data_IF_794227361585
#
_entry.id   IF_794227361585
#
_cell.length_a   1.000
_cell.length_b   1.000
_cell.length_c   1.000
_cell.angle_alpha   90.00
_cell.angle_beta   90.00
_cell.angle_gamma   90.00
#
_symmetry.space_group_name_H-M   'P 1'
#
loop_
_entity.id
_entity.type
_entity.pdbx_description
1 polymer ?
#
# COMPACT_ATOMS: atom_id res chain seq x y z
N UNK A 1 18.53 1.42 -0.59
CA UNK A 1 16.46 0.85 0.21
C UNK A 1 17.10 -0.17 1.08
N UNK A 2 16.36 0.07 2.02
CA UNK A 2 16.45 -1.07 3.47
C UNK A 2 16.57 -2.50 3.10
N UNK A 3 15.43 -2.80 1.80
CA UNK A 3 15.33 -4.32 1.44
C UNK A 3 16.30 -4.89 0.43
N UNK A 4 17.28 -4.02 0.05
CA UNK A 4 18.72 -4.26 -0.69
C UNK A 4 19.48 -4.58 0.38
N UNK A 5 19.73 -3.65 1.38
CA UNK A 5 20.80 -4.22 2.34
C UNK A 5 20.16 -5.29 3.24
N UNK A 6 18.99 -5.40 3.40
CA UNK A 6 18.30 -6.93 4.02
C UNK A 6 18.94 -7.81 3.65
N UNK A 7 19.51 -8.42 1.90
CA UNK A 7 19.42 -9.12 0.94
C UNK A 7 20.80 -9.41 0.93
N UNK A 8 21.33 -7.83 1.07
CA UNK A 8 23.23 -8.21 0.81
C UNK A 8 23.75 -8.51 2.16
N UNK A 9 23.09 -8.35 3.03
CA UNK A 9 23.78 -8.89 4.11
C UNK A 9 22.79 -9.88 5.03
N UNK A 10 22.30 -10.54 4.10
CA UNK A 10 21.60 -12.47 3.67
C UNK A 10 20.85 -11.95 5.40
N UNK A 11 20.35 -11.11 5.70
CA UNK A 11 19.48 -10.74 7.31
C UNK A 11 17.66 -11.44 7.11
N UNK A 12 17.73 -12.90 7.40
CA UNK A 12 16.69 -13.77 7.72
C UNK A 12 15.97 -13.35 8.68
N UNK A 13 14.99 -14.61 9.25
CA UNK A 13 14.00 -14.37 10.49
C UNK A 13 12.78 -13.66 9.70
N UNK A 14 12.11 -13.34 9.26
CA UNK A 14 11.24 -12.44 8.90
C UNK A 14 10.24 -13.08 7.76
N UNK A 15 9.06 -12.57 7.53
CA UNK A 15 7.63 -13.18 6.59
C UNK A 15 7.47 -12.02 5.33
N UNK A 16 8.08 -10.62 5.83
CA UNK A 16 7.11 -9.41 4.92
C UNK A 16 8.03 -8.48 5.39
N UNK A 17 7.44 -7.31 4.29
CA UNK A 17 7.87 -5.90 4.66
C UNK A 17 6.66 -5.38 4.84
N UNK A 18 6.77 -3.93 5.96
CA UNK A 18 5.85 -2.28 5.84
C UNK A 18 6.78 -2.03 5.18
N UNK A 19 6.24 -1.53 3.98
CA UNK A 19 6.68 0.09 3.12
C UNK A 19 5.64 1.24 3.10
N UNK A 20 6.20 2.16 2.92
CA UNK A 20 5.63 3.77 2.73
C UNK A 20 5.11 2.94 0.81
N UNK A 21 3.66 3.23 0.56
CA UNK A 21 3.36 3.27 -0.63
C UNK A 21 1.87 4.04 -0.67
N UNK A 22 2.09 4.98 -1.77
CA UNK A 22 1.31 6.26 -2.18
C UNK A 22 1.19 6.72 -3.29
N UNK A 23 0.45 6.85 -3.75
CA UNK A 23 0.14 7.51 -5.23
C UNK A 23 1.27 8.93 -5.59
N UNK A 24 1.32 10.09 -4.33
CA UNK A 24 2.23 11.12 -4.71
C UNK A 24 3.74 10.46 -4.91
N UNK A 25 4.56 9.46 -4.10
CA UNK A 25 5.79 9.34 -3.25
C UNK A 25 6.04 9.74 -2.25
N UNK A 26 5.21 10.40 -1.81
CA UNK A 26 5.79 11.00 -0.01
C UNK A 26 6.21 9.90 0.90
N UNK A 27 7.49 10.20 1.49
CA UNK A 27 7.83 9.22 2.00
C UNK A 27 8.40 7.83 1.20
N UNK A 28 8.73 7.81 0.36
CA UNK A 28 8.80 6.63 -0.64
C UNK A 28 10.62 6.79 -0.94
N UNK A 29 11.32 6.19 -0.42
CA UNK A 29 12.66 6.80 -0.89
C UNK A 29 13.53 5.33 -0.70
N UNK A 30 14.42 5.57 -1.98
CA UNK A 30 15.10 6.89 -2.19
C UNK A 30 14.30 7.44 -3.08
N UNK A 31 13.24 6.85 -3.91
CA UNK A 31 11.89 7.50 -5.24
C UNK A 31 10.86 6.13 -5.11
N UNK A 32 9.89 6.98 -5.48
CA UNK A 32 8.60 6.44 -5.71
C UNK A 32 8.97 5.12 -6.77
N UNK A 33 9.58 5.08 -7.80
CA UNK A 33 9.89 4.26 -8.56
C UNK A 33 11.13 2.73 -7.95
N UNK A 34 11.81 3.11 -7.03
CA UNK A 34 12.42 2.17 -6.39
C UNK A 34 11.77 2.04 -5.89
N UNK A 35 10.79 2.64 -4.67
CA UNK A 35 9.96 1.56 -4.13
C UNK A 35 9.43 0.91 -4.74
N UNK A 36 8.55 0.73 -5.44
CA UNK A 36 7.13 0.11 -6.76
C UNK A 36 8.24 -0.72 -7.24
N UNK A 37 9.40 -0.95 -7.48
CA UNK A 37 10.41 -1.99 -8.33
C UNK A 37 10.80 -3.20 -7.28
N UNK A 38 11.03 -2.24 -6.25
CA UNK A 38 11.38 -3.33 -4.96
C UNK A 38 10.09 -4.17 -4.51
N UNK A 39 8.92 -3.43 -4.08
CA UNK A 39 7.36 -4.28 -3.66
C UNK A 39 7.22 -5.19 -4.89
N UNK A 40 7.37 -4.77 -5.96
CA UNK A 40 7.13 -5.90 -7.13
C UNK A 40 7.97 -7.16 -6.79
N UNK A 41 9.78 -6.97 -6.79
CA UNK A 41 10.56 -7.90 -6.16
C UNK A 41 10.04 -9.01 -5.43
N UNK A 42 9.98 -8.08 -3.90
CA UNK A 42 9.54 -8.32 -2.47
C UNK A 42 8.41 -9.36 -2.67
N UNK A 43 7.16 -8.84 -3.37
CA UNK A 43 5.97 -9.83 -4.08
C UNK A 43 6.55 -11.28 -4.84
N UNK A 44 7.45 -11.36 -5.71
CA UNK A 44 7.62 -12.20 -6.67
C UNK A 44 8.47 -13.15 -5.52
N UNK A 45 9.18 -12.84 -4.61
CA UNK A 45 9.85 -13.48 -4.08
C UNK A 45 8.76 -14.65 -2.59
N UNK A 46 7.67 -14.29 -2.81
CA UNK A 46 6.62 -14.73 -2.55
C UNK A 46 6.56 -13.97 -0.12
N UNK A 47 6.96 -12.48 -0.48
CA UNK A 47 7.51 -12.23 1.11
C UNK A 47 5.76 -11.26 0.80
N UNK A 48 5.12 -11.06 2.14
CA UNK A 48 4.34 -10.26 2.30
C UNK A 48 4.41 -8.92 2.38
N UNK A 49 3.84 -8.06 1.65
CA UNK A 49 3.69 -6.34 1.24
C UNK A 49 2.54 -5.98 1.95
N UNK A 50 3.28 -5.05 3.15
CA UNK A 50 1.84 -3.94 3.99
C UNK A 50 2.42 -2.62 3.19
N UNK A 51 1.43 -2.16 2.76
CA UNK A 51 1.71 -0.74 2.46
C UNK A 51 1.05 0.10 3.95
N UNK A 52 2.42 1.20 4.17
CA UNK A 52 1.89 2.12 5.22
C UNK A 52 2.05 3.34 4.63
N UNK A 53 1.26 4.40 4.99
CA UNK A 53 0.86 5.80 4.24
C UNK A 53 0.05 5.86 3.39
N UNK A 54 -1.04 5.16 2.78
CA UNK A 54 -1.62 5.12 1.50
C UNK A 54 -1.99 6.83 1.13
N UNK A 55 -2.51 7.85 1.93
CA UNK A 55 -3.08 8.88 1.85
C UNK A 55 -2.36 9.87 2.12
N UNK A 56 -1.43 9.74 1.96
CA UNK A 56 -0.01 10.57 1.99
C UNK A 56 -0.07 11.82 2.92
N UNK A 57 -0.20 11.27 4.21
CA UNK A 57 -0.96 12.70 5.16
C UNK A 57 -1.95 13.47 4.49
N UNK A 58 -2.97 12.57 4.40
CA UNK A 58 -4.74 13.39 4.04
C UNK A 58 -4.62 13.82 2.79
N UNK A 59 -3.55 13.70 1.78
CA UNK A 59 -3.16 14.19 0.60
C UNK A 59 -3.80 13.97 -0.49
N UNK A 60 -3.94 12.59 -0.62
CA UNK A 60 -4.88 12.03 -1.15
C UNK A 60 -6.12 11.49 -0.60
N UNK A 61 -7.18 11.23 -1.94
CA UNK A 61 -9.06 10.93 -1.61
C UNK A 61 -8.63 9.16 -1.54
N UNK A 62 -9.28 8.53 -0.10
CA UNK A 62 -8.87 6.97 0.09
C UNK A 62 -9.84 6.46 -1.08
N UNK A 63 -10.16 6.00 -2.12
CA UNK A 63 -10.63 6.12 -3.10
C UNK A 63 -9.11 5.50 -4.20
N UNK A 64 -8.69 6.79 -4.08
CA UNK A 64 -7.51 6.87 -5.49
C UNK A 64 -6.51 6.67 -4.69
N UNK A 65 -6.11 6.56 -3.54
CA UNK A 65 -4.96 5.76 -2.68
C UNK A 65 -5.66 4.56 -2.55
N UNK A 66 -6.13 3.59 -2.25
CA UNK A 66 -6.64 2.18 -2.24
C UNK A 66 -6.16 1.69 -3.54
N UNK A 67 -7.03 2.70 -4.45
CA UNK A 67 -6.96 1.69 -5.98
C UNK A 67 -5.47 1.48 -6.31
N UNK A 68 -4.49 3.21 -6.11
CA UNK A 68 -3.08 2.82 -6.30
C UNK A 68 -2.35 1.47 -5.41
N UNK A 69 -2.83 1.38 -4.12
CA UNK A 69 -2.23 0.40 -3.20
C UNK A 69 -2.63 -0.87 -3.69
N UNK A 70 -4.10 -1.15 -4.35
CA UNK A 70 -3.79 -2.87 -4.75
C UNK A 70 -4.33 -3.05 -5.83
N UNK A 71 -4.43 -2.10 -6.45
CA UNK A 71 -4.44 -2.09 -8.06
C UNK A 71 -3.29 -2.05 -9.07
N UNK A 72 -2.34 -0.96 -8.50
CA UNK A 72 -1.28 -0.46 -9.14
C UNK A 72 0.13 -1.03 -8.45
N UNK A 73 0.33 -1.02 -7.37
CA UNK A 73 1.25 -1.63 -6.58
C UNK A 73 0.83 -3.29 -6.01
N UNK A 74 -0.41 -3.59 -6.05
CA UNK A 74 -1.09 -4.79 -5.31
C UNK A 74 -0.47 -5.37 -4.30
N UNK A 75 -0.23 -4.56 -3.11
CA UNK A 75 0.03 -4.90 -1.84
C UNK A 75 -0.99 -5.94 -1.16
N UNK A 76 -0.65 -6.72 -0.64
CA UNK A 76 -1.22 -7.80 -0.25
C UNK A 76 -2.53 -7.46 1.44
N UNK A 77 -1.74 -6.10 1.78
CA UNK A 77 -2.38 -5.15 3.03
C UNK A 77 -2.25 -3.72 2.95
N UNK A 78 -2.89 -2.76 3.57
CA UNK A 78 -2.39 -1.68 4.12
C UNK A 78 -3.09 -1.15 5.15
N UNK A 79 -1.95 -0.34 5.76
CA UNK A 79 -2.01 0.63 7.02
C UNK A 79 -2.54 1.85 7.00
N UNK A 80 -4.05 2.45 7.40
CA UNK A 80 -4.46 3.13 6.84
C UNK A 80 -4.53 4.07 8.70
N UNK A 81 -4.34 5.24 8.79
CA UNK A 81 -4.69 6.08 9.98
C UNK A 81 -6.05 6.59 10.11
N UNK A 82 -6.90 6.88 10.93
CA UNK A 82 -8.26 7.31 11.25
C UNK A 82 -8.13 7.80 12.20
N UNK A 83 -9.23 9.35 12.39
CA UNK A 83 -9.22 10.30 13.17
C UNK A 83 -11.11 9.89 13.86
N UNK A 84 -12.02 8.69 13.26
CA UNK A 84 -12.67 8.53 13.42
C UNK A 84 -13.64 7.07 13.08
N UNK A 85 -14.61 6.70 13.95
CA UNK A 85 -15.10 5.26 13.40
C UNK A 85 -16.10 5.49 12.15
N UNK A 86 -16.57 6.43 11.43
CA UNK A 86 -17.18 6.79 10.38
C UNK A 86 -16.14 6.94 9.50
N UNK A 87 -15.15 7.33 9.52
CA UNK A 87 -14.14 7.48 8.36
C UNK A 87 -13.84 5.96 8.14
N UNK A 88 -13.25 5.32 9.26
CA UNK A 88 -12.85 3.65 9.21
C UNK A 88 -13.76 2.87 8.67
N UNK A 89 -15.00 3.31 8.60
CA UNK A 89 -16.19 2.55 8.33
C UNK A 89 -16.33 2.54 6.44
N UNK A 90 -15.94 4.02 6.26
CA UNK A 90 -16.05 4.38 4.89
C UNK A 90 -14.84 4.01 3.96
N UNK A 91 -13.74 3.76 4.61
CA UNK A 91 -12.51 3.38 4.20
C UNK A 91 -12.55 2.32 3.72
N UNK A 92 -13.03 1.26 5.22
CA UNK A 92 -13.02 -0.59 4.95
C UNK A 92 -14.32 -0.46 3.45
N UNK A 93 -15.19 -0.08 3.61
CA UNK A 93 -15.88 -0.16 2.25
C UNK A 93 -15.41 0.08 1.04
N UNK A 94 -14.64 0.75 0.81
CA UNK A 94 -14.10 1.68 0.04
C UNK A 94 -12.78 0.52 -0.84
N UNK A 95 -12.28 -0.03 0.48
CA UNK A 95 -10.99 -1.30 0.60
C UNK A 95 -11.74 -2.01 -0.17
N UNK A 96 -12.89 -2.62 0.46
CA UNK A 96 -13.68 -4.11 0.12
C UNK A 96 -13.90 -4.12 -1.28
N UNK A 97 -15.20 -2.89 -1.79
CA UNK A 97 -15.08 -2.38 -3.00
C UNK A 97 -13.98 -2.69 -4.05
N UNK A 98 -13.13 -1.85 -3.92
CA UNK A 98 -11.80 -2.30 -4.47
C UNK A 98 -11.53 -3.42 -4.50
N UNK A 99 -11.05 -4.38 -3.43
CA UNK A 99 -10.69 -5.46 -3.37
C UNK A 99 -11.62 -6.58 -3.94
N UNK A 100 -12.77 -6.45 -3.95
CA UNK A 100 -13.46 -7.39 -4.87
C UNK A 100 -13.95 -7.00 -6.40
N UNK A 101 -13.58 -5.66 -6.77
CA UNK A 101 -13.59 -5.23 -8.34
C UNK A 101 -15.13 -5.29 -8.30
N UNK A 102 -16.22 -4.79 -7.19
CA UNK A 102 -17.18 -4.28 -7.83
C UNK A 102 -17.18 -2.80 -7.73
N UNK A 103 -17.57 -2.56 -9.12
CA UNK A 103 -17.62 -0.87 -9.36
C UNK A 103 -18.77 -0.51 -8.61
N UNK A 104 -18.81 0.80 -8.23
CA UNK A 104 -19.57 1.38 -6.92
C UNK A 104 -20.48 1.59 -7.68
N UNK A 105 -22.06 1.28 -7.82
CA UNK A 105 -23.69 1.10 -8.01
C UNK A 105 -23.71 2.93 -7.96
N UNK A 106 -23.31 3.63 -9.02
CA UNK A 106 -23.89 4.94 -9.52
C UNK A 106 -25.38 5.12 -8.97
N UNK A 107 -25.85 5.26 -7.87
CA UNK A 107 -26.87 5.95 -7.37
C UNK A 107 -27.24 7.02 -8.29
N UNK A 108 -28.07 7.04 -9.38
CA UNK A 108 -28.65 8.39 -10.02
C UNK A 108 -29.65 8.86 -8.88
#
# INVERSE_FOLDING_TARGET
>A
MTAQLIRENEIGGFDGYVTPINRLGVMMFPSKKEVERASRRIRSEGKMLIAIKPFAGGRIPPREALAYVYRNVEADACMIGVASVEEAEEDFRIARQIISGEAAKSSY
#
